data_IF_477285732051
#
_entry.id   IF_477285732051
#
_cell.length_a   1.000
_cell.length_b   1.000
_cell.length_c   1.000
_cell.angle_alpha   90.00
_cell.angle_beta   90.00
_cell.angle_gamma   90.00
#
_symmetry.space_group_name_H-M   'P 1'
#
loop_
_entity.id
_entity.type
_entity.pdbx_description
1 polymer ?
#
# COMPACT_ATOMS: atom_id res chain seq x y z
N UNK A 1 -20.47 12.50 14.98
CA UNK A 1 -19.26 13.19 14.29
C UNK A 1 -18.23 12.12 14.88
N UNK A 2 -18.04 11.04 14.06
CA UNK A 2 -17.39 10.24 15.03
C UNK A 2 -16.52 9.12 14.01
N UNK A 3 -15.45 9.25 14.18
CA UNK A 3 -14.31 8.64 12.82
C UNK A 3 -13.36 8.23 13.65
N UNK A 4 -13.08 8.67 15.18
CA UNK A 4 -11.91 8.51 15.71
C UNK A 4 -11.54 7.00 16.19
N UNK A 5 -10.35 6.60 15.36
CA UNK A 5 -9.89 5.77 15.57
C UNK A 5 -10.61 4.41 14.71
N UNK A 6 -10.10 4.19 13.26
CA UNK A 6 -10.91 3.18 12.62
C UNK A 6 -9.74 1.83 12.93
N UNK A 7 -8.53 2.15 12.90
CA UNK A 7 -7.36 1.06 13.22
C UNK A 7 -6.27 1.26 14.82
N UNK A 8 -6.14 0.44 15.35
CA UNK A 8 -4.91 0.19 16.06
C UNK A 8 -5.29 1.37 17.36
N UNK A 9 -6.47 2.40 17.63
CA UNK A 9 -6.91 2.69 18.62
C UNK A 9 -5.43 3.74 19.23
N UNK A 10 -4.96 4.12 18.54
CA UNK A 10 -3.68 4.82 19.25
C UNK A 10 -2.33 4.32 19.48
N UNK A 11 -2.49 3.06 19.26
CA UNK A 11 -1.53 1.85 19.23
C UNK A 11 -0.43 1.62 18.14
N UNK A 12 0.91 1.39 17.95
CA UNK A 12 1.37 0.66 17.54
C UNK A 12 0.97 -0.58 16.20
N UNK A 13 1.20 -0.01 15.32
CA UNK A 13 0.56 -1.22 14.06
C UNK A 13 2.54 -1.86 13.32
N UNK A 14 2.31 -3.12 12.98
CA UNK A 14 2.92 -3.14 11.78
C UNK A 14 2.13 -3.02 10.07
N UNK A 15 3.08 -2.23 9.89
CA UNK A 15 2.87 -2.04 8.24
C UNK A 15 4.08 -2.68 7.71
N UNK A 16 2.86 -3.40 6.49
CA UNK A 16 3.83 -4.58 5.78
C UNK A 16 3.44 -3.99 4.22
N UNK A 17 4.19 -3.77 3.32
CA UNK A 17 3.64 -3.58 2.08
C UNK A 17 4.83 -5.13 1.08
N UNK A 18 3.67 -5.79 0.36
CA UNK A 18 3.81 -6.46 -0.34
C UNK A 18 3.96 -5.87 -1.72
N UNK A 19 4.07 -6.99 -2.81
CA UNK A 19 4.19 -7.04 -4.20
C UNK A 19 2.81 -6.31 -4.81
N UNK A 20 1.31 -6.81 -3.97
CA UNK A 20 -0.14 -5.64 -4.38
C UNK A 20 -1.17 -4.84 -3.16
N UNK A 21 -0.43 -5.16 -1.82
CA UNK A 21 -1.26 -5.19 -0.80
C UNK A 21 -0.39 -3.99 -0.03
N UNK A 22 -0.83 -3.25 0.67
CA UNK A 22 -0.45 -2.33 1.99
C UNK A 22 -1.44 -3.01 2.58
N UNK A 23 -0.70 -3.70 4.02
CA UNK A 23 -1.77 -4.45 5.04
C UNK A 23 -0.81 -3.93 6.48
N UNK A 24 -1.73 -3.24 7.22
CA UNK A 24 -1.74 -3.12 8.84
C UNK A 24 -2.04 -4.49 10.20
N UNK A 25 -1.19 -4.77 10.21
CA UNK A 25 -0.97 -6.31 11.25
C UNK A 25 -0.87 -5.32 12.73
N UNK A 26 -1.46 -5.85 13.81
CA UNK A 26 -2.05 -5.58 15.25
C UNK A 26 -0.58 -6.74 15.90
N UNK A 27 0.30 -5.97 16.28
CA UNK A 27 1.89 -6.69 16.62
C UNK A 27 1.30 -7.30 17.92
N UNK A 28 0.54 -7.30 18.80
CA UNK A 28 0.06 -8.12 19.75
C UNK A 28 -0.41 -9.26 19.43
N UNK A 29 -1.57 -9.48 18.52
CA UNK A 29 -2.47 -10.11 18.36
C UNK A 29 -2.12 -11.28 16.79
N UNK A 30 -0.48 -10.62 15.83
CA UNK A 30 -0.78 -10.82 14.38
C UNK A 30 -1.57 -11.17 13.70
N UNK A 31 -2.94 -10.10 13.89
CA UNK A 31 -3.97 -9.99 13.00
C UNK A 31 -3.88 -9.18 12.29
N UNK A 32 -4.13 -9.40 11.09
CA UNK A 32 -4.26 -8.48 9.89
C UNK A 32 -5.77 -7.41 10.31
N UNK A 33 -5.25 -5.87 10.45
CA UNK A 33 -6.56 -5.66 10.94
C UNK A 33 -7.55 -4.33 10.35
N UNK A 34 -6.14 -4.53 8.42
CA UNK A 34 -6.34 -3.57 7.62
C UNK A 34 -5.83 -4.23 6.04
N UNK A 35 -6.09 -4.28 5.28
CA UNK A 35 -5.62 -4.32 3.69
C UNK A 35 -6.31 -3.19 2.80
N UNK A 36 -5.14 -2.55 2.15
CA UNK A 36 -5.22 -1.75 0.79
C UNK A 36 -4.87 -2.00 -0.38
N UNK A 37 -5.46 -2.17 -1.26
CA UNK A 37 -4.74 -2.57 -2.66
C UNK A 37 -4.12 -1.48 -3.01
N UNK A 38 -2.60 -1.73 -3.55
CA UNK A 38 -1.44 -0.78 -4.16
C UNK A 38 -2.49 -0.12 -4.71
N UNK A 39 -2.85 -0.91 -6.32
CA UNK A 39 -3.61 -0.19 -6.97
C UNK A 39 -4.77 0.81 -6.95
N UNK A 40 -5.38 0.43 -5.36
CA UNK A 40 -6.41 1.63 -5.24
C UNK A 40 -5.96 2.70 -4.40
N UNK A 41 -4.76 2.75 -4.62
CA UNK A 41 -4.21 3.97 -3.66
C UNK A 41 -4.03 5.09 -4.58
N UNK A 42 -4.39 6.31 -4.05
CA UNK A 42 -4.38 7.23 -5.10
C UNK A 42 -3.06 8.01 -5.21
N UNK A 43 -3.44 8.80 -4.28
CA UNK A 43 -2.29 9.50 -4.18
C UNK A 43 -1.40 9.02 -2.67
N UNK A 44 -0.11 9.43 -2.46
CA UNK A 44 0.64 9.00 -1.43
C UNK A 44 1.19 9.94 -0.86
N UNK A 45 2.10 10.86 0.44
CA UNK A 45 2.62 11.75 0.37
C UNK A 45 3.37 11.09 1.70
N UNK A 46 5.04 12.28 2.33
CA UNK A 46 5.53 12.08 3.46
C UNK A 46 5.44 13.85 4.08
N UNK A 47 5.76 13.48 5.29
CA UNK A 47 5.39 14.84 5.82
C UNK A 47 6.46 15.49 5.93
N UNK A 48 6.35 17.05 6.10
CA UNK A 48 7.88 17.92 5.50
C UNK A 48 8.30 18.33 6.78
N UNK A 49 8.07 18.05 8.11
CA UNK A 49 8.60 18.28 9.50
C UNK A 49 10.24 17.39 9.81
N UNK A 50 9.13 16.13 10.54
CA UNK A 50 10.12 15.30 10.39
C UNK A 50 10.77 14.04 9.75
N UNK A 51 9.87 14.00 8.76
CA UNK A 51 9.82 12.58 7.70
C UNK A 51 9.32 11.75 7.92
N UNK A 52 9.21 11.33 8.90
CA UNK A 52 8.16 10.06 9.40
C UNK A 52 6.37 9.72 9.04
N UNK A 53 6.26 10.74 9.25
CA UNK A 53 4.37 10.77 8.98
C UNK A 53 4.57 10.62 7.38
N UNK A 54 3.29 9.26 7.16
CA UNK A 54 3.30 8.25 5.85
C UNK A 54 1.53 8.41 5.77
N UNK A 55 1.22 9.57 4.72
CA UNK A 55 0.20 9.15 4.32
C UNK A 55 -0.46 8.74 3.27
N UNK A 56 -1.59 8.34 2.80
CA UNK A 56 -2.00 7.71 1.64
C UNK A 56 -3.58 8.27 1.65
N UNK A 57 -4.28 8.48 0.24
CA UNK A 57 -5.71 8.32 -0.05
C UNK A 57 -6.10 7.41 -0.56
N UNK A 58 -7.36 6.75 -0.55
CA UNK A 58 -8.40 5.51 -0.55
C UNK A 58 -9.46 5.70 -0.88
N UNK A 59 -10.02 5.21 -1.74
CA UNK A 59 -11.42 5.56 -2.13
C UNK A 59 -12.30 4.30 -0.57
N UNK A 60 -12.72 4.75 0.50
CA UNK A 60 -13.29 3.50 1.00
C UNK A 60 -14.87 2.46 0.59
N UNK A 61 -14.74 1.60 0.62
CA UNK A 61 -15.20 0.51 -0.43
C UNK A 61 -17.15 0.91 0.17
N UNK A 62 -17.15 1.29 1.64
CA UNK A 62 -18.67 1.28 2.28
C UNK A 62 -19.39 2.27 1.75
N UNK A 63 -18.56 3.68 2.05
CA UNK A 63 -18.98 5.38 2.20
C UNK A 63 -18.72 5.74 0.84
N UNK A 64 -17.76 5.02 -0.37
CA UNK A 64 -17.58 5.53 -1.72
C UNK A 64 -16.78 6.86 -1.43
N UNK A 65 -16.48 7.25 -0.22
CA UNK A 65 -15.59 8.51 0.05
C UNK A 65 -14.14 8.43 -0.41
N UNK A 66 -13.11 9.28 -0.62
CA UNK A 66 -12.15 9.28 -0.15
C UNK A 66 -12.02 9.72 1.00
N UNK A 67 -10.57 8.71 1.61
CA UNK A 67 -10.32 8.93 2.55
C UNK A 67 -8.72 8.99 2.84
N UNK A 68 -8.47 9.96 3.70
CA UNK A 68 -7.01 10.32 3.69
C UNK A 68 -6.45 9.16 5.16
N UNK A 69 -5.64 8.34 4.91
CA UNK A 69 -5.08 7.78 6.11
C UNK A 69 -4.02 8.20 6.40
N UNK A 70 -3.37 8.11 7.64
CA UNK A 70 -2.23 9.00 8.41
C UNK A 70 -1.31 8.39 8.75
N UNK A 71 -0.41 7.99 9.43
CA UNK A 71 0.82 7.21 10.05
C UNK A 71 1.75 7.88 10.34
N UNK A 72 2.39 7.57 11.19
CA UNK A 72 3.76 8.34 11.69
C UNK A 72 4.71 7.20 11.67
N UNK A 73 5.87 6.91 11.43
CA UNK A 73 6.71 5.38 10.58
C UNK A 73 8.05 5.99 11.31
N UNK A 74 8.27 4.37 11.99
CA UNK A 74 9.77 4.48 12.41
C UNK A 74 11.32 4.40 11.32
N UNK A 75 10.51 3.93 10.15
CA UNK A 75 11.54 4.28 9.14
C UNK A 75 10.94 6.09 8.21
N UNK A 76 12.39 5.92 7.87
CA UNK A 76 11.61 7.33 7.07
C UNK A 76 10.46 7.67 6.02
N UNK A 77 9.39 8.27 6.25
CA UNK A 77 8.59 7.96 5.04
C UNK A 77 9.05 7.91 3.79
N UNK A 78 9.78 8.72 3.03
CA UNK A 78 10.40 8.33 1.93
C UNK A 78 10.48 7.21 1.20
N UNK A 79 10.99 6.27 2.43
CA UNK A 79 11.77 4.96 1.59
C UNK A 79 10.11 4.39 1.63
N UNK A 80 9.06 4.74 2.12
CA UNK A 80 8.10 3.73 2.26
C UNK A 80 6.98 3.73 0.85
N UNK A 81 7.48 5.45 0.72
CA UNK A 81 6.93 5.88 -0.93
C UNK A 81 8.07 5.74 -1.85
N UNK A 82 9.07 5.40 -1.92
CA UNK A 82 9.83 4.66 -2.43
C UNK A 82 9.55 3.19 -3.10
N UNK A 83 9.46 2.41 -1.89
CA UNK A 83 8.85 1.18 -2.11
C UNK A 83 7.42 0.90 -3.03
N UNK A 84 6.38 1.87 -2.52
CA UNK A 84 5.44 1.97 -3.27
C UNK A 84 5.56 2.26 -5.07
N UNK A 85 6.43 3.27 -4.92
CA UNK A 85 6.79 3.59 -6.54
C UNK A 85 7.13 2.64 -6.96
N UNK A 86 8.13 1.72 -6.71
CA UNK A 86 8.64 0.57 -7.43
C UNK A 86 7.85 -0.52 -7.62
N UNK A 87 6.95 -1.16 -6.60
CA UNK A 87 5.52 -1.71 -6.33
C UNK A 87 4.97 -1.26 -7.93
N UNK A 88 4.19 0.23 -7.76
CA UNK A 88 3.75 0.32 -9.03
C UNK A 88 4.60 0.27 -10.19
N UNK A 89 5.38 0.67 -10.35
CA UNK A 89 6.44 0.04 -11.60
C UNK A 89 6.45 -1.11 -12.16
N UNK A 90 6.44 -2.32 -11.06
CA UNK A 90 6.45 -3.74 -11.69
C UNK A 90 4.61 -3.63 -11.63
N UNK A 91 4.22 -3.71 -11.23
CA UNK A 91 2.65 -3.87 -11.61
C UNK A 91 2.14 -3.14 -12.76
N UNK A 92 2.64 -2.13 -13.56
CA UNK A 92 2.63 -1.92 -14.66
C UNK A 92 3.17 -2.46 -15.68
N UNK A 93 4.71 -2.82 -15.25
CA UNK A 93 4.93 -4.30 -16.26
C UNK A 93 4.40 -5.24 -16.29
N UNK A 94 4.13 -5.92 -15.05
CA UNK A 94 3.16 -6.93 -15.20
C UNK A 94 2.14 -6.66 -16.24
N UNK A 95 1.31 -5.83 -16.29
CA UNK A 95 -0.01 -5.56 -16.72
C UNK A 95 -0.10 -5.30 -18.45
N UNK A 96 1.46 -5.15 -19.08
CA UNK A 96 1.21 -5.66 -20.36
C UNK A 96 0.36 -6.25 -21.07
N UNK A 97 -0.74 -6.76 -22.26
CA UNK A 97 -1.23 -7.18 -22.26
C UNK A 97 -0.40 -7.83 -23.14
N UNK A 98 0.11 -9.04 -23.20
CA UNK A 98 0.43 -10.32 -24.15
C UNK A 98 -0.60 -10.07 -25.49
N UNK A 99 -0.37 -9.35 -26.13
CA UNK A 99 -1.91 -9.30 -27.21
C UNK A 99 -0.84 -8.64 -28.69
N UNK A 100 0.22 -9.46 -28.47
CA UNK A 100 0.61 -9.99 -30.18
C UNK A 100 1.49 -10.99 -30.42
N UNK A 101 0.76 -12.55 -30.33
CA UNK A 101 1.25 -13.23 -30.94
C UNK A 101 0.27 -14.33 -30.72
N UNK A 102 -0.79 -14.77 -31.84
CA UNK A 102 -0.83 -16.32 -31.54
C UNK A 102 -2.24 -16.28 -33.09
N UNK A 103 -1.77 -16.04 -33.88
CA UNK A 103 -2.14 -16.60 -35.28
C UNK A 103 -1.21 -17.64 -35.63
N UNK A 104 -1.47 -19.30 -36.22
CA UNK A 104 -1.26 -20.47 -36.61
C UNK A 104 -0.22 -21.30 -35.54
N UNK A 105 -1.23 -22.07 -35.15
CA UNK A 105 -1.20 -24.02 -35.72
C UNK A 105 0.10 -24.98 -35.26
N UNK A 106 -0.33 -25.73 -35.49
CA UNK A 106 0.39 -27.12 -34.61
C UNK A 106 0.79 -28.00 -33.80
N UNK A 107 0.80 -29.16 -33.31
CA UNK A 107 1.34 -29.81 -32.11
C UNK A 107 1.71 -30.39 -32.21
N UNK A 108 3.01 -31.00 -31.74
CA UNK A 108 3.85 -32.16 -32.23
C UNK A 108 4.62 -32.63 -30.61
N UNK A 109 4.57 -33.38 -29.67
CA UNK A 109 5.42 -34.18 -29.08
C UNK A 109 6.79 -33.77 -28.10
N UNK A 110 6.45 -34.32 -27.02
CA UNK A 110 7.16 -34.56 -25.96
C UNK A 110 9.07 -34.26 -25.70
N UNK A 111 8.73 -34.12 -24.24
CA UNK A 111 10.03 -34.14 -23.26
C UNK A 111 9.84 -33.88 -21.93
N UNK A 112 10.06 -35.24 -21.31
CA UNK A 112 9.71 -35.48 -20.02
C UNK A 112 11.46 -35.11 -19.54
N UNK A 113 11.84 -34.10 -18.77
CA UNK A 113 12.47 -34.25 -17.52
C UNK A 113 12.80 -32.98 -16.75
N UNK A 114 12.33 -33.67 -15.33
CA UNK A 114 13.05 -33.28 -14.31
C UNK A 114 13.83 -32.49 -13.51
N UNK A 115 13.30 -32.19 -11.69
CA UNK A 115 13.84 -31.63 -11.15
C UNK A 115 13.50 -29.81 -11.00
N UNK A 116 12.99 -30.11 -9.89
CA UNK A 116 12.54 -28.55 -8.42
C UNK A 116 12.73 -27.75 -9.11
N UNK A 117 12.06 -26.55 -9.78
CA UNK A 117 11.48 -25.53 -9.48
C UNK A 117 12.19 -24.89 -8.14
N UNK A 118 13.02 -23.95 -7.82
CA UNK A 118 13.43 -23.49 -6.65
C UNK A 118 12.25 -22.53 -6.27
N UNK A 119 11.70 -22.54 -5.29
CA UNK A 119 10.64 -22.43 -4.38
C UNK A 119 10.50 -20.87 -4.67
N UNK A 120 9.55 -20.38 -5.25
CA UNK A 120 9.43 -18.50 -5.85
C UNK A 120 10.51 -17.78 -4.66
N UNK A 121 11.83 -17.14 -4.65
CA UNK A 121 11.82 -16.35 -4.02
C UNK A 121 10.92 -15.27 -3.89
N UNK A 122 9.68 -15.45 -2.99
CA UNK A 122 9.18 -13.91 -2.45
C UNK A 122 9.85 -12.83 -2.34
N UNK A 123 9.75 -11.79 -3.21
CA UNK A 123 10.37 -10.53 -2.80
C UNK A 123 10.20 -10.28 -1.34
N UNK A 124 11.37 -10.13 -0.43
CA UNK A 124 11.51 -9.60 0.79
C UNK A 124 10.12 -8.79 0.98
N UNK A 125 9.21 -8.88 1.64
CA UNK A 125 8.14 -8.20 1.97
C UNK A 125 8.80 -7.10 3.32
N UNK A 126 8.27 -5.34 2.74
CA UNK A 126 8.46 -4.31 3.66
C UNK A 126 7.80 -4.42 4.64
N UNK A 127 8.10 -4.60 5.79
CA UNK A 127 7.73 -4.57 7.46
C UNK A 127 8.15 -3.44 8.22
N UNK A 128 7.49 -2.04 8.10
CA UNK A 128 7.29 -0.69 9.07
C UNK A 128 6.28 -0.87 10.22
N UNK A 129 7.39 -0.32 11.48
CA UNK A 129 6.70 -0.24 12.48
C UNK A 129 5.95 1.35 12.42
N UNK A 130 4.56 1.22 12.72
CA UNK A 130 4.00 2.86 12.61
C UNK A 130 2.68 2.79 13.78
N UNK A 131 2.56 3.91 14.01
CA UNK A 131 1.50 4.77 14.81
C UNK A 131 0.21 5.27 13.74
N UNK A 132 -0.78 4.47 13.80
CA UNK A 132 -1.84 5.00 13.48
C UNK A 132 -2.48 6.49 13.81
N UNK A 133 -2.42 7.50 13.06
CA UNK A 133 -2.66 9.19 13.70
C UNK A 133 -3.90 9.68 13.41
N UNK A 134 -4.79 8.68 12.42
CA UNK A 134 -6.63 8.93 12.09
C UNK A 134 -6.17 9.02 10.51
N UNK A 135 -7.99 9.35 10.26
CA UNK A 135 -8.36 9.19 9.10
C UNK A 135 -9.01 10.33 8.95
N UNK A 136 -9.10 10.84 7.73
CA UNK A 136 -10.16 11.83 7.36
C UNK A 136 -11.01 11.49 6.06
N UNK A 137 -11.98 12.47 5.33
CA UNK A 137 -12.43 12.62 4.50
C UNK A 137 -11.59 13.23 4.08
N UNK A 138 -11.24 13.36 2.72
CA UNK A 138 -10.93 14.45 1.64
C UNK A 138 -11.87 14.33 0.27
N UNK A 139 -11.88 16.20 -0.35
CA UNK A 139 -12.84 16.51 -1.43
C UNK A 139 -12.23 15.84 -2.62
N UNK A 140 -11.15 15.20 -2.18
CA UNK A 140 -10.06 15.33 -3.76
C UNK A 140 -9.67 13.43 -3.73
N UNK A 141 -9.83 12.53 -4.83
CA UNK A 141 -8.44 11.38 -4.58
C UNK A 141 -6.92 12.02 -4.64
N UNK A 142 -6.57 13.02 -5.36
CA UNK A 142 -5.65 13.32 -5.77
C UNK A 142 -4.77 15.43 -5.64
N UNK A 143 -3.93 15.31 -5.59
CA UNK A 143 -3.23 16.72 -5.43
C UNK A 143 -2.44 16.85 -4.09
N UNK A 144 -1.04 17.14 -3.79
CA UNK A 144 -0.26 17.21 -2.57
C UNK A 144 -1.03 18.16 -1.70
N UNK A 145 -1.97 19.55 -1.94
CA UNK A 145 -2.39 20.02 -0.59
C UNK A 145 -3.32 19.25 -0.67
N UNK A 146 -3.88 18.51 -0.77
CA UNK A 146 -4.77 17.28 -0.12
C UNK A 146 -4.40 16.77 0.71
N UNK A 147 -3.26 15.84 0.46
CA UNK A 147 -2.74 15.54 1.55
C UNK A 147 -1.90 16.10 2.80
N UNK A 148 -1.51 17.16 1.97
CA UNK A 148 -1.01 18.26 3.56
C UNK A 148 -1.69 18.78 4.51
N UNK A 149 -3.01 19.16 3.88
CA UNK A 149 -4.14 19.77 4.46
C UNK A 149 -4.91 18.66 5.69
N UNK A 150 -5.03 17.36 4.80
CA UNK A 150 -5.43 15.85 5.72
C UNK A 150 -4.70 15.84 6.70
N UNK A 151 -3.29 16.00 6.45
CA UNK A 151 -1.73 15.36 8.16
C UNK A 151 -2.08 16.47 8.78
N UNK A 152 -1.92 17.94 8.31
CA UNK A 152 -2.26 19.16 9.04
C UNK A 152 -3.14 18.89 10.27
N UNK A 153 -4.40 18.71 9.80
CA UNK A 153 -5.70 18.56 10.87
C UNK A 153 -5.70 17.03 11.85
N UNK A 154 -4.79 16.15 11.09
CA UNK A 154 -4.65 14.92 12.33
C UNK A 154 -3.49 15.29 12.88
N UNK A 155 -2.33 15.75 12.72
CA UNK A 155 -1.03 15.87 13.19
C UNK A 155 -1.29 17.03 14.57
N UNK A 156 -1.77 17.62 14.19
CA UNK A 156 -1.78 19.19 15.09
C UNK A 156 -3.03 18.74 16.24
N UNK A 157 -3.60 17.39 16.36
CA UNK A 157 -4.65 17.06 16.76
C UNK A 157 -3.72 16.83 18.48
#
# INVERSE_FOLDING_TARGET
MDNVSKWGDGRELIMELDDNELTLIDPDTMTVVHSEKIPQIRVWGVGRDNGRDFAYVARDRNTRRFMCHVFRCDTPAKTIANTLRDICKRLMMHRRPTSLHAIDAVPERRVIRSDGLPTPNEEPKKIIRCHFLGVTQVPRATGIEILNEAVDRLVSQ
#
